data_IF_869258091305
#
_entry.id   IF_869258091305
#
_cell.length_a   1.000
_cell.length_b   1.000
_cell.length_c   1.000
_cell.angle_alpha   90.00
_cell.angle_beta   90.00
_cell.angle_gamma   90.00
#
_symmetry.space_group_name_H-M   'P 1'
#
loop_
_entity.id
_entity.type
_entity.pdbx_description
1 polymer ?
#
# COMPACT_ATOMS: atom_id res chain seq x y z
N UNK A 1 -5.56 3.11 2.36
CA UNK A 1 -5.90 2.73 3.32
C UNK A 1 -4.72 2.77 4.56
N UNK A 2 -4.91 3.28 5.32
CA UNK A 2 -3.42 3.34 6.96
C UNK A 2 -3.78 2.88 7.60
N UNK A 3 -3.09 2.15 8.27
CA UNK A 3 -3.33 1.22 9.48
C UNK A 3 -2.88 1.63 10.31
N UNK A 4 -2.71 1.66 11.73
CA UNK A 4 -2.06 1.85 12.93
C UNK A 4 -2.40 1.04 14.20
N UNK A 5 -1.63 0.63 14.95
CA UNK A 5 -1.70 -0.32 15.94
C UNK A 5 -3.00 -1.24 15.77
N UNK A 6 -3.09 -1.88 14.60
CA UNK A 6 -4.57 -2.92 14.26
C UNK A 6 -5.12 -2.22 13.52
N UNK A 7 -5.74 -0.95 13.65
CA UNK A 7 -7.15 -0.55 12.92
C UNK A 7 -6.45 0.34 12.02
N UNK A 8 -7.94 0.84 10.75
CA UNK A 8 -7.24 1.75 10.13
C UNK A 8 -7.70 3.30 10.33
N UNK A 9 -6.88 4.21 10.35
CA UNK A 9 -6.75 5.41 10.71
C UNK A 9 -6.93 6.57 10.03
N UNK A 10 -6.93 6.00 8.84
CA UNK A 10 -7.00 6.79 7.12
C UNK A 10 -7.37 5.65 6.24
N UNK A 11 -8.09 6.85 5.77
CA UNK A 11 -8.98 5.97 3.81
C UNK A 11 -9.19 6.77 2.64
N UNK A 12 -9.50 6.31 2.10
CA UNK A 12 -9.73 7.15 0.96
C UNK A 12 -9.85 6.28 -0.16
N UNK A 13 -11.08 6.44 -1.26
CA UNK A 13 -11.76 6.47 -2.47
C UNK A 13 -11.90 7.43 -2.78
N UNK A 14 -12.02 7.45 -4.13
CA UNK A 14 -11.48 8.56 -5.23
C UNK A 14 -11.17 8.38 -6.56
N UNK A 15 -12.24 9.05 -7.56
CA UNK A 15 -11.95 8.56 -9.03
C UNK A 15 -10.62 9.89 -8.92
N UNK A 16 -9.40 9.24 -9.91
CA UNK A 16 -8.02 9.78 -9.51
C UNK A 16 -8.59 11.04 -10.73
N UNK A 17 -7.83 12.09 -10.74
CA UNK A 17 -8.42 13.23 -11.75
C UNK A 17 -7.16 13.43 -12.51
N UNK A 18 -6.38 12.41 -13.05
CA UNK A 18 -5.72 12.21 -14.47
C UNK A 18 -6.06 11.05 -14.94
N UNK A 19 -5.57 11.17 -16.44
CA UNK A 19 -5.82 10.15 -17.31
C UNK A 19 -4.30 9.19 -16.83
N UNK A 20 -4.49 7.48 -16.78
CA UNK A 20 -3.64 6.80 -16.87
C UNK A 20 -3.86 5.82 -17.96
N UNK A 21 -2.21 5.77 -18.30
CA UNK A 21 -2.17 5.06 -19.56
C UNK A 21 -2.03 3.44 -19.28
N UNK A 22 -1.94 2.92 -18.36
CA UNK A 22 -1.85 1.71 -17.90
C UNK A 22 -2.73 1.71 -16.55
N UNK A 23 -2.70 0.29 -16.11
CA UNK A 23 -3.05 0.03 -14.61
C UNK A 23 -1.86 0.04 -13.84
N UNK A 24 -1.04 0.02 -14.19
CA UNK A 24 0.83 0.26 -13.28
C UNK A 24 0.76 1.87 -12.84
N UNK A 25 0.48 3.04 -13.95
CA UNK A 25 0.67 4.09 -13.24
C UNK A 25 -0.17 4.59 -12.97
N UNK A 26 -1.90 3.98 -13.22
CA UNK A 26 -2.77 4.35 -12.17
C UNK A 26 -2.08 3.77 -10.29
N UNK A 27 -1.43 2.71 -10.54
CA UNK A 27 -1.09 2.32 -8.87
C UNK A 27 -0.07 2.87 -8.61
N UNK A 28 0.62 3.37 -9.50
CA UNK A 28 1.96 3.83 -9.03
C UNK A 28 1.35 5.71 -8.65
N UNK A 29 0.21 6.01 -8.98
CA UNK A 29 -0.45 7.16 -8.99
C UNK A 29 -1.11 7.12 -7.21
N UNK A 30 -1.84 6.29 -7.02
CA UNK A 30 -2.35 5.68 -5.75
C UNK A 30 -1.06 5.47 -4.43
N UNK A 31 -0.16 5.03 -5.27
CA UNK A 31 1.10 4.97 -4.29
C UNK A 31 1.51 5.94 -4.21
N UNK A 32 1.69 6.99 -4.91
CA UNK A 32 2.38 8.76 -4.97
C UNK A 32 1.52 9.41 -3.46
N UNK A 33 0.04 9.25 -3.76
CA UNK A 33 -0.70 9.96 -2.68
C UNK A 33 -0.37 9.21 -1.44
N UNK A 34 -0.56 7.89 -1.46
CA UNK A 34 -0.57 7.13 -0.02
C UNK A 34 1.21 7.99 0.39
N UNK A 35 1.98 7.75 -0.04
CA UNK A 35 3.28 8.31 0.21
C UNK A 35 3.22 9.66 0.63
N UNK A 36 2.26 10.81 0.43
CA UNK A 36 2.28 12.22 0.78
C UNK A 36 0.79 11.94 2.19
N UNK A 37 -0.20 11.13 2.26
CA UNK A 37 -0.70 11.03 3.57
C UNK A 37 0.60 10.61 4.59
N UNK A 38 1.41 9.24 4.20
CA UNK A 38 2.56 8.64 5.22
C UNK A 38 3.62 9.32 6.14
N UNK A 39 4.14 10.58 5.04
CA UNK A 39 4.68 11.83 5.41
C UNK A 39 4.40 12.55 6.42
N UNK A 40 2.40 13.03 6.10
CA UNK A 40 1.94 13.93 7.08
C UNK A 40 1.45 12.72 8.63
N UNK A 41 1.54 11.64 8.70
CA UNK A 41 1.16 11.08 9.82
C UNK A 41 2.36 10.60 10.14
N UNK A 42 3.72 10.38 10.05
CA UNK A 42 4.73 10.26 10.47
C UNK A 42 5.24 11.22 11.18
N UNK A 43 5.23 12.38 10.30
CA UNK A 43 5.01 13.79 11.43
C UNK A 43 4.45 14.05 12.21
N UNK A 44 2.73 13.81 12.59
CA UNK A 44 2.21 13.99 13.63
C UNK A 44 2.81 12.83 14.66
N UNK A 45 3.22 11.72 14.19
CA UNK A 45 3.69 10.76 14.78
C UNK A 45 4.83 11.07 15.86
N UNK A 46 5.50 11.95 15.12
CA UNK A 46 6.84 12.77 15.40
C UNK A 46 6.40 13.49 16.46
N UNK A 47 5.69 14.35 16.50
CA UNK A 47 5.36 15.76 17.22
C UNK A 47 4.32 15.00 18.67
N UNK A 48 4.14 13.85 18.49
CA UNK A 48 3.77 13.26 20.05
C UNK A 48 4.81 12.41 20.34
N UNK A 49 5.76 12.20 19.90
CA UNK A 49 7.05 11.64 20.73
C UNK A 49 7.16 10.42 20.04
N UNK A 50 6.43 9.89 19.22
CA UNK A 50 6.31 8.39 18.64
C UNK A 50 7.04 8.05 16.93
N UNK A 51 8.62 8.82 16.79
CA UNK A 51 8.79 8.82 15.52
C UNK A 51 8.93 7.05 14.92
N UNK A 52 9.01 7.32 14.03
CA UNK A 52 9.22 6.25 13.32
C UNK A 52 10.46 5.91 12.83
N UNK A 53 11.56 4.75 12.94
CA UNK A 53 12.54 4.68 12.88
C UNK A 53 12.85 4.14 11.33
N UNK A 54 11.52 2.59 11.38
CA UNK A 54 11.65 1.99 10.35
C UNK A 54 10.98 2.85 9.22
N UNK A 55 11.35 2.30 7.78
CA UNK A 55 10.08 2.49 7.02
C UNK A 55 8.93 2.31 6.54
N UNK A 56 7.65 2.71 6.62
CA UNK A 56 6.19 2.37 6.67
C UNK A 56 6.35 1.45 5.47
N UNK A 57 5.25 0.38 5.51
CA UNK A 57 5.52 -1.04 4.48
C UNK A 57 4.16 -0.25 3.82
N UNK A 58 4.22 -0.37 2.55
CA UNK A 58 2.71 -0.18 1.96
C UNK A 58 2.60 -1.32 0.69
N UNK A 59 1.71 -1.84 1.51
CA UNK A 59 1.69 -2.86 0.52
C UNK A 59 0.85 -2.81 -0.80
N UNK A 60 1.09 -3.48 -2.06
CA UNK A 60 0.95 -3.33 -3.14
C UNK A 60 0.70 -4.56 -4.43
N UNK A 61 -0.60 -5.00 -4.46
CA UNK A 61 -0.44 -6.03 -5.54
C UNK A 61 -0.26 -6.17 -6.91
N UNK A 62 0.30 -5.12 -7.45
CA UNK A 62 1.18 -4.74 -8.67
C UNK A 62 2.46 -4.70 -8.69
N UNK A 63 2.93 -6.01 -9.10
CA UNK A 63 4.36 -6.36 -9.08
C UNK A 63 5.58 -5.12 -10.24
N UNK A 64 4.74 -5.04 -11.44
CA UNK A 64 5.44 -4.12 -11.90
C UNK A 64 5.59 -2.28 -11.05
N UNK A 65 4.52 -2.09 -10.37
CA UNK A 65 4.76 -0.66 -9.45
C UNK A 65 5.47 -0.74 -8.57
N UNK A 66 5.71 -2.10 -7.78
CA UNK A 66 7.09 -2.52 -6.67
C UNK A 66 8.04 -2.62 -7.84
N UNK A 67 8.40 -3.34 -8.50
CA UNK A 67 9.91 -3.05 -9.59
C UNK A 67 9.98 -1.96 -9.71
N UNK A 68 8.99 -1.04 -10.10
CA UNK A 68 9.18 0.43 -10.79
C UNK A 68 9.91 1.08 -9.16
N UNK A 69 9.39 1.46 -8.02
CA UNK A 69 10.12 2.00 -6.69
C UNK A 69 11.50 1.43 -6.58
N UNK A 70 11.71 0.37 -6.88
CA UNK A 70 13.15 -0.18 -6.38
C UNK A 70 14.08 -0.02 -7.59
N UNK A 71 13.69 0.64 -9.07
CA UNK A 71 14.66 -0.05 -10.26
C UNK A 71 14.31 1.53 -11.21
N UNK A 72 15.89 1.74 -11.33
CA UNK A 72 15.46 3.12 -12.68
C UNK A 72 15.37 2.88 -13.75
N UNK A 73 14.06 2.35 -13.90
CA UNK A 73 13.60 2.20 -15.60
C UNK A 73 13.20 3.50 -16.13
N UNK A 74 14.43 3.54 -17.37
CA UNK A 74 13.86 5.05 -18.40
C UNK A 74 12.43 4.30 -18.93
N UNK A 75 11.79 4.64 -18.67
CA UNK A 75 10.41 4.62 -19.51
C UNK A 75 10.19 6.52 -19.57
N UNK A 76 9.59 6.63 -20.93
CA UNK A 76 9.11 8.26 -21.01
C UNK A 76 7.82 7.83 -20.52
N UNK A 77 7.60 8.55 -19.67
CA UNK A 77 5.90 8.95 -19.14
C UNK A 77 5.39 10.53 -19.37
N UNK A 78 4.52 10.59 -19.36
CA UNK A 78 3.89 12.26 -19.15
C UNK A 78 4.87 12.80 -17.90
N UNK A 79 4.67 14.04 -18.20
CA UNK A 79 5.34 15.40 -17.55
C UNK A 79 5.17 14.74 -15.43
N UNK A 80 3.79 14.28 -15.60
CA UNK A 80 2.89 14.81 -14.22
C UNK A 80 3.20 13.34 -13.98
N UNK A 81 2.72 12.33 -14.55
CA UNK A 81 3.58 11.40 -13.99
C UNK A 81 5.09 11.03 -13.28
N UNK A 82 6.02 11.46 -14.75
CA UNK A 82 7.58 11.51 -14.03
C UNK A 82 7.36 12.29 -13.01
N UNK A 83 6.84 13.57 -12.12
CA UNK A 83 6.93 14.31 -10.57
C UNK A 83 6.83 12.93 -9.66
N UNK A 84 5.36 12.38 -9.79
CA UNK A 84 4.93 11.04 -9.09
C UNK A 84 6.12 10.01 -8.92
N UNK A 85 6.55 9.59 -10.19
CA UNK A 85 7.41 8.40 -10.02
C UNK A 85 8.67 8.63 -9.18
N UNK A 86 9.22 9.84 -9.53
CA UNK A 86 10.50 10.58 -8.78
C UNK A 86 9.89 10.60 -7.32
N UNK A 87 8.89 11.22 -6.98
CA UNK A 87 8.85 11.81 -5.51
C UNK A 87 8.22 9.95 -5.24
N UNK A 88 7.51 9.30 -5.35
CA UNK A 88 7.98 7.56 -4.43
C UNK A 88 8.85 7.32 -4.52
N UNK A 89 10.00 7.35 -5.65
CA UNK A 89 11.33 6.60 -5.34
C UNK A 89 12.25 7.58 -4.53
N UNK A 90 11.48 8.60 -4.61
CA UNK A 90 12.30 9.24 -3.12
C UNK A 90 12.43 9.05 -1.65
N UNK A 91 10.92 9.29 -1.62
CA UNK A 91 10.54 7.93 -0.25
C UNK A 91 10.84 6.70 -0.17
N UNK A 92 10.84 5.99 -1.14
CA UNK A 92 11.70 4.62 -0.97
C UNK A 92 13.12 4.78 -0.91
N UNK A 93 14.06 5.79 -1.66
CA UNK A 93 15.29 5.85 -0.56
C UNK A 93 15.75 6.26 0.24
N UNK A 94 15.05 7.53 0.86
CA UNK A 94 15.30 7.66 1.86
C UNK A 94 14.56 7.00 2.95
N UNK A 95 13.82 5.40 3.04
CA UNK A 95 13.45 5.00 3.87
C UNK A 95 12.34 5.34 4.38
N UNK A 96 11.32 5.97 4.24
CA UNK A 96 10.61 6.90 4.29
C UNK A 96 9.24 5.97 4.68
N UNK A 97 9.55 5.41 2.85
CA UNK A 97 8.23 3.99 2.67
C UNK A 97 8.73 2.72 2.09
N UNK A 98 8.21 1.89 1.90
CA UNK A 98 8.76 0.59 1.29
C UNK A 98 7.78 0.21 0.68
N UNK A 99 7.68 -0.02 -0.30
CA UNK A 99 6.61 -1.04 -1.33
C UNK A 99 6.94 -2.51 -1.17
N UNK A 100 5.63 -3.31 -0.71
CA UNK A 100 5.60 -4.78 -0.28
C UNK A 100 4.67 -5.37 -1.38
N UNK A 101 4.77 -6.30 -1.81
CA UNK A 101 4.18 -7.27 -2.70
C UNK A 101 3.35 -7.52 -1.95
N UNK A 102 2.08 -7.50 -2.45
CA UNK A 102 0.74 -8.60 -1.35
C UNK A 102 -0.40 -9.20 -2.72
N UNK A 103 -1.06 -10.45 -2.23
CA UNK A 103 -1.69 -10.87 -3.39
C UNK A 103 -3.09 -10.17 -3.50
N UNK A 104 -3.65 -9.95 -4.27
CA UNK A 104 -4.70 -9.50 -4.47
C UNK A 104 -6.03 -9.68 -3.48
N UNK A 105 -6.10 -10.77 -3.42
CA UNK A 105 -7.12 -11.50 -2.30
C UNK A 105 -6.93 -11.09 -0.91
N UNK A 106 -5.96 -10.47 -0.70
CA UNK A 106 -5.29 -10.20 0.60
C UNK A 106 -5.72 -8.36 1.04
N UNK A 107 -5.43 -7.87 -0.41
CA UNK A 107 -5.58 -6.29 -0.16
C UNK A 107 -6.82 -6.05 0.21
N UNK A 108 -7.07 -5.49 1.05
CA UNK A 108 -7.82 -5.11 2.75
C UNK A 108 -8.30 -4.14 2.10
N UNK A 109 -7.72 -2.85 1.15
CA UNK A 109 -8.27 -1.91 0.63
C UNK A 109 -9.00 -1.95 -0.53
N UNK A 110 -9.11 -3.20 -0.47
CA UNK A 110 -9.58 -3.44 -2.25
C UNK A 110 -11.26 -3.37 -1.74
N UNK A 111 -11.68 -3.59 -0.32
CA UNK A 111 -13.03 -2.82 -0.23
C UNK A 111 -13.92 -1.67 -0.19
N UNK A 112 -12.86 -0.58 -0.31
CA UNK A 112 -12.92 0.57 -0.37
C UNK A 112 -13.37 0.74 -2.16
N UNK A 113 -12.45 0.26 -3.15
CA UNK A 113 -13.24 0.45 -4.50
C UNK A 113 -13.62 -0.93 -5.16
N UNK A 114 -13.54 -1.90 -4.91
CA UNK A 114 -14.43 -3.04 -5.40
C UNK A 114 -15.45 -3.58 -4.64
N UNK A 115 -16.14 -3.97 -5.82
CA UNK A 115 -17.51 -5.08 -4.97
C UNK A 115 -16.84 -6.39 -4.34
N UNK A 116 -16.99 -6.71 -3.34
CA UNK A 116 -16.35 -7.85 -2.97
C UNK A 116 -17.52 -9.31 -2.77
N UNK A 117 -17.22 -10.38 -2.92
CA UNK A 117 -18.50 -11.50 -2.02
C UNK A 117 -18.25 -11.26 -0.72
N UNK A 118 -19.25 -11.44 -0.19
CA UNK A 118 -19.62 -11.51 1.69
C UNK A 118 -18.48 -11.91 2.61
N UNK A 119 -18.14 -13.34 1.88
CA UNK A 119 -16.97 -13.58 2.90
C UNK A 119 -15.16 -13.05 3.26
N UNK A 120 -15.40 -12.43 1.79
CA UNK A 120 -14.36 -11.39 1.79
C UNK A 120 -14.36 -10.67 2.20
N UNK A 121 -15.55 -9.80 2.36
CA UNK A 121 -16.21 -7.97 2.80
C UNK A 121 -15.72 -8.44 4.38
N UNK A 122 -16.33 -9.35 4.45
CA UNK A 122 -16.19 -9.91 6.45
C UNK A 122 -14.87 -9.82 6.45
N UNK A 123 -14.26 -10.59 5.98
CA UNK A 123 -12.86 -10.58 6.31
C UNK A 123 -11.98 -9.09 6.66
N UNK A 124 -12.09 -8.58 5.31
CA UNK A 124 -11.47 -7.52 5.03
C UNK A 124 -11.98 -6.61 6.20
N UNK A 125 -13.33 -6.05 6.48
CA UNK A 125 -14.14 -5.54 7.43
C UNK A 125 -13.37 -5.99 8.78
N UNK A 126 -13.47 -7.10 9.18
CA UNK A 126 -12.74 -7.08 10.61
C UNK A 126 -10.96 -6.56 10.74
N UNK A 127 -10.44 -6.79 9.97
CA UNK A 127 -9.12 -6.51 9.98
C UNK A 127 -9.01 -4.71 9.46
N UNK A 128 -9.95 -4.07 9.47
CA UNK A 128 -10.33 -2.48 9.17
C UNK A 128 -10.57 -2.16 10.18
N UNK A 129 -11.46 -3.00 11.06
CA UNK A 129 -11.17 -2.44 12.45
C UNK A 129 -10.93 -2.95 13.48
N UNK A 130 -9.99 -3.77 13.24
CA UNK A 130 -8.92 -4.05 14.06
C UNK A 130 -9.36 -5.39 15.45
N UNK A 131 -10.93 -5.95 14.69
CA UNK A 131 -11.17 -7.24 15.08
C UNK A 131 -10.41 -8.22 14.58
N UNK A 132 -9.32 -8.45 13.51
CA UNK A 132 -8.37 -9.27 13.69
C UNK A 132 -7.08 -8.64 13.11
N UNK A 133 -5.78 -9.09 13.53
CA UNK A 133 -4.70 -8.56 13.05
C UNK A 133 -4.50 -9.11 11.73
N UNK A 134 -4.07 -7.77 10.44
CA UNK A 134 -3.35 -7.57 9.53
C UNK A 134 -2.37 -8.69 9.66
N UNK A 135 -2.12 -9.41 8.97
CA UNK A 135 -1.02 -10.65 8.53
C UNK A 135 -0.76 -10.46 7.25
N UNK A 136 -0.01 -9.70 6.73
CA UNK A 136 0.81 -10.09 5.22
C UNK A 136 1.59 -11.00 5.40
N UNK A 137 2.10 -11.68 6.60
CA UNK A 137 2.67 -13.32 5.97
C UNK A 137 2.04 -14.72 6.33
N UNK A 138 0.63 -14.91 6.92
CA UNK A 138 -0.34 -15.99 7.59
C UNK A 138 -0.48 -16.74 5.92
N UNK A 139 -0.33 -16.47 4.89
CA UNK A 139 -0.73 -16.64 3.95
C UNK A 139 0.11 -17.59 2.84
N UNK A 140 1.76 -17.59 3.68
CA UNK A 140 2.30 -18.61 2.64
C UNK A 140 2.27 -20.20 3.39
N UNK A 141 1.40 -20.12 4.43
CA UNK A 141 1.78 -21.93 5.08
C UNK A 141 0.73 -22.29 5.20
N UNK A 142 0.12 -22.80 4.32
CA UNK A 142 -0.74 -23.57 4.38
C UNK A 142 -0.31 -24.79 3.86
N UNK A 143 0.99 -25.34 4.20
CA UNK A 143 1.27 -26.14 3.55
C UNK A 143 1.98 -27.16 3.50
N UNK A 144 2.17 -28.53 4.68
CA UNK A 144 3.12 -29.63 5.63
C UNK A 144 2.43 -29.06 6.85
N UNK A 145 1.72 -29.70 7.30
CA UNK A 145 1.90 -31.18 8.22
C UNK A 145 1.00 -32.47 8.02
N UNK A 146 1.43 -32.92 7.15
CA UNK A 146 0.99 -34.24 7.36
C UNK A 146 2.30 -35.52 7.84
N UNK A 147 1.64 -35.66 9.21
CA UNK A 147 2.26 -37.20 8.78
C UNK A 147 3.53 -37.41 9.65
N UNK A 148 3.43 -38.53 10.36
CA UNK A 148 4.29 -38.92 11.30
C UNK A 148 3.55 -39.46 12.99
#
# INVERSE_FOLDING_TARGET
>A
MIMLTGGAISWKSRRQDCVSLSTSEAEYVAASQCGQEVLYLREILRDFGFAQAAPTEVYEDNLACVAMSENPVRRKFSRHIDIRYYFVRDLVAHQVMKLVPLRTHNMVADQLTKSLPAPALVKHRDVMIGRVPFCARSLCSATSVSGG
#
